data_IF_976138314520
#
_entry.id   IF_976138314520
#
_cell.length_a   1.000
_cell.length_b   1.000
_cell.length_c   1.000
_cell.angle_alpha   90.00
_cell.angle_beta   90.00
_cell.angle_gamma   90.00
#
_symmetry.space_group_name_H-M   'P 1'
#
loop_
_entity.id
_entity.type
_entity.pdbx_description
1 polymer ?
#
# COMPACT_ATOMS: atom_id res chain seq x y z
N UNK A 1 3.05 2.10 -1.08
CA UNK A 1 2.19 2.55 -1.97
C UNK A 1 1.41 4.15 -1.61
N UNK A 2 1.71 5.42 -2.31
CA UNK A 2 1.31 6.48 -1.68
C UNK A 2 -0.13 6.89 -3.41
N UNK A 3 -1.52 7.44 -3.06
CA UNK A 3 -1.74 8.39 -3.76
C UNK A 3 -1.29 9.47 -4.38
N UNK A 4 -1.50 10.29 -5.28
CA UNK A 4 -1.53 11.57 -5.77
C UNK A 4 -1.72 12.58 -4.21
N UNK A 5 -2.86 12.41 -3.83
CA UNK A 5 -3.36 13.12 -2.77
C UNK A 5 -2.57 13.19 -1.09
N UNK A 6 -1.78 11.95 -1.60
CA UNK A 6 -0.79 11.59 0.03
C UNK A 6 0.78 12.93 0.01
N UNK A 7 0.45 13.23 1.43
CA UNK A 7 1.98 14.06 1.25
C UNK A 7 3.19 13.52 0.93
N UNK A 8 4.06 12.79 -0.13
CA UNK A 8 4.96 11.67 0.25
C UNK A 8 6.35 12.64 0.33
N UNK A 9 6.34 13.73 -0.20
CA UNK A 9 7.48 14.34 -0.06
C UNK A 9 8.05 14.47 1.48
N UNK A 10 6.95 14.88 2.51
CA UNK A 10 6.74 15.09 4.13
C UNK A 10 7.22 14.18 4.74
N UNK A 11 6.81 12.59 3.97
CA UNK A 11 6.97 11.53 4.64
C UNK A 11 8.14 11.11 4.87
N UNK A 12 8.82 11.06 3.46
CA UNK A 12 10.12 10.52 3.15
C UNK A 12 11.59 11.44 3.81
N UNK A 13 11.02 12.95 3.94
CA UNK A 13 12.27 13.75 5.00
C UNK A 13 12.60 13.10 6.44
N UNK A 14 11.38 12.19 6.70
CA UNK A 14 11.46 11.54 8.19
C UNK A 14 12.73 9.84 8.04
N UNK A 15 13.16 9.37 6.89
CA UNK A 15 13.55 8.26 6.84
C UNK A 15 13.39 7.37 5.48
N UNK A 16 12.27 7.23 4.65
CA UNK A 16 12.06 6.44 3.41
C UNK A 16 13.01 6.77 2.39
N UNK A 17 13.05 6.11 1.15
CA UNK A 17 13.49 6.54 0.45
C UNK A 17 12.52 6.82 -0.28
N UNK A 18 12.10 8.27 -1.19
CA UNK A 18 10.85 8.68 -1.94
C UNK A 18 11.22 8.01 -3.28
N UNK A 19 10.89 7.43 -4.18
CA UNK A 19 10.40 6.49 -4.98
C UNK A 19 9.70 7.02 -5.50
N UNK A 20 9.74 7.66 -7.45
CA UNK A 20 8.50 8.06 -7.90
C UNK A 20 8.14 7.29 -9.01
N UNK A 21 7.07 7.09 -8.99
CA UNK A 21 6.01 6.13 -10.25
C UNK A 21 4.47 6.57 -10.43
N UNK A 22 4.85 8.24 -10.81
CA UNK A 22 4.26 9.27 -11.25
C UNK A 22 2.92 8.42 -12.63
N UNK A 23 3.55 8.34 -13.32
CA UNK A 23 2.80 7.22 -14.72
C UNK A 23 1.98 5.93 -14.19
N UNK A 24 2.03 5.53 -13.24
CA UNK A 24 1.69 3.95 -12.88
C UNK A 24 0.48 4.39 -11.52
N UNK A 25 -0.44 3.19 -12.15
CA UNK A 25 -1.33 3.19 -10.55
C UNK A 25 -1.20 2.29 -9.89
N UNK A 26 -1.76 2.59 -8.63
CA UNK A 26 -1.64 1.55 -7.73
C UNK A 26 -1.83 -0.22 -7.46
N UNK A 27 -3.08 -0.37 -8.55
CA UNK A 27 -3.19 -1.44 -8.79
C UNK A 27 -2.29 -2.20 -9.71
N UNK A 28 -1.71 -1.61 -10.75
CA UNK A 28 -0.39 -2.12 -11.57
C UNK A 28 0.70 -2.43 -10.59
N UNK A 29 1.23 -1.75 -10.18
CA UNK A 29 2.39 -1.43 -9.00
C UNK A 29 2.32 -2.48 -7.97
N UNK A 30 1.25 -2.61 -7.38
CA UNK A 30 0.89 -3.68 -6.39
C UNK A 30 1.25 -5.06 -7.06
N UNK A 31 0.51 -4.98 -8.70
CA UNK A 31 0.46 -6.66 -9.16
C UNK A 31 2.10 -6.63 -9.33
N UNK A 32 2.92 -5.85 -9.91
CA UNK A 32 4.14 -5.97 -9.92
C UNK A 32 5.41 -6.83 -8.84
N UNK A 33 4.90 -5.79 -7.90
CA UNK A 33 5.47 -6.00 -6.29
C UNK A 33 5.16 -7.22 -6.27
N UNK A 34 3.58 -7.43 -6.64
CA UNK A 34 3.59 -9.03 -5.61
C UNK A 34 4.25 -10.40 -6.42
N UNK A 35 4.58 -9.91 -7.73
CA UNK A 35 5.09 -10.88 -8.60
C UNK A 35 6.69 -11.28 -7.98
N UNK A 36 7.51 -10.31 -7.15
CA UNK A 36 8.51 -10.17 -6.83
C UNK A 36 9.10 -10.36 -5.07
N UNK A 37 7.94 -9.81 -4.38
CA UNK A 37 7.82 -9.83 -2.92
C UNK A 37 6.23 -10.85 -2.55
N UNK A 38 6.60 -12.13 -1.74
CA UNK A 38 5.95 -12.53 -0.69
C UNK A 38 5.02 -11.96 0.10
N UNK A 39 4.17 -12.29 0.36
CA UNK A 39 3.43 -11.25 1.48
C UNK A 39 3.58 -12.18 2.79
N UNK A 40 3.43 -10.90 3.64
CA UNK A 40 3.09 -11.34 4.87
C UNK A 40 1.91 -11.50 5.18
N UNK A 41 0.93 -12.69 5.41
CA UNK A 41 -0.46 -12.51 5.69
C UNK A 41 -0.68 -12.58 6.61
N UNK A 42 -0.07 -12.18 8.20
CA UNK A 42 -0.32 -12.31 9.02
C UNK A 42 -1.88 -10.91 9.53
N UNK A 43 -2.80 -11.70 9.66
CA UNK A 43 -3.72 -11.20 10.11
C UNK A 43 -4.47 -9.86 9.38
N UNK A 44 -6.21 -9.94 9.39
CA UNK A 44 -6.73 -8.98 8.81
C UNK A 44 -7.76 -8.30 9.90
N UNK A 45 -8.32 -7.26 9.59
CA UNK A 45 -9.22 -6.27 9.93
C UNK A 45 -10.11 -5.88 8.90
N UNK A 46 -11.31 -6.39 9.32
CA UNK A 46 -12.41 -5.61 8.34
C UNK A 46 -12.96 -3.97 8.60
N UNK A 47 -12.57 -3.07 7.87
CA UNK A 47 -13.21 -1.99 7.89
C UNK A 47 -15.46 -1.92 7.47
N UNK A 48 -15.80 -2.03 8.04
CA UNK A 48 -17.62 -2.42 7.54
C UNK A 48 -17.93 -1.03 7.28
N UNK A 49 -17.65 -0.23 5.69
CA UNK A 49 -18.63 1.27 6.11
C UNK A 49 -18.05 1.94 4.85
N UNK A 50 -16.73 2.25 4.22
CA UNK A 50 -16.26 2.54 2.88
C UNK A 50 -15.96 1.91 2.08
N UNK A 51 -16.97 2.12 0.70
CA UNK A 51 -16.90 1.57 -0.38
C UNK A 51 -15.54 2.65 -1.10
N UNK A 52 -14.22 2.45 -1.34
CA UNK A 52 -13.44 2.70 -1.99
C UNK A 52 -13.52 1.84 -3.53
N UNK A 53 -13.56 2.54 -4.52
CA UNK A 53 -13.53 1.44 -5.55
C UNK A 53 -12.30 0.53 -5.99
N UNK A 54 -10.63 1.73 -5.30
CA UNK A 54 -9.93 0.46 -5.59
C UNK A 54 -9.54 -0.65 -4.83
N UNK A 55 -10.22 -0.73 -3.66
CA UNK A 55 -10.04 -1.89 -2.52
C UNK A 55 -10.94 -3.38 -3.50
N UNK A 56 -11.43 -3.62 -4.28
CA UNK A 56 -11.92 -4.82 -4.36
C UNK A 56 -11.05 -5.19 -5.28
N UNK A 57 -10.15 -4.18 -6.06
CA UNK A 57 -9.33 -4.25 -7.52
C UNK A 57 -7.82 -4.65 -6.37
N UNK A 58 -7.54 -4.58 -5.61
CA UNK A 58 -6.17 -4.98 -4.26
C UNK A 58 -6.43 -6.41 -3.69
N UNK A 59 -7.31 -6.06 -3.16
CA UNK A 59 -8.10 -7.91 -2.55
C UNK A 59 -8.49 -8.60 -3.77
N UNK A 60 -8.17 -8.20 -5.25
CA UNK A 60 -8.28 -9.64 -6.30
C UNK A 60 -6.73 -9.85 -6.20
N UNK A 61 -6.09 -8.71 -6.44
CA UNK A 61 -4.62 -8.82 -6.62
C UNK A 61 -3.70 -9.47 -5.42
N UNK A 62 -4.12 -9.49 -4.76
CA UNK A 62 -3.93 -9.86 -2.78
C UNK A 62 -3.77 -11.53 -3.12
N UNK A 63 -5.41 -11.76 -3.63
CA UNK A 63 -6.01 -13.20 -3.72
C UNK A 63 -4.84 -13.85 -4.57
N UNK A 64 -4.81 -13.05 -6.15
CA UNK A 64 -4.05 -14.03 -7.02
C UNK A 64 -2.37 -13.85 -6.86
N UNK A 65 -2.02 -13.16 -5.80
CA UNK A 65 -0.87 -13.30 -4.91
C UNK A 65 -0.68 -14.85 -4.21
N UNK A 66 -2.01 -15.32 -3.80
CA UNK A 66 -1.81 -16.34 -2.77
C UNK A 66 -2.19 -15.61 -1.03
N UNK A 67 -2.57 -14.69 -1.27
CA UNK A 67 -2.89 -14.13 0.04
C UNK A 67 -4.73 -14.68 0.33
N UNK A 68 -5.81 -14.22 1.70
CA UNK A 68 -6.53 -14.66 1.62
C UNK A 68 -7.12 -13.36 1.11
N UNK A 69 -6.49 -12.24 0.66
CA UNK A 69 -7.46 -11.01 -0.05
C UNK A 69 -7.71 -9.79 1.13
N UNK A 70 -7.64 -9.89 2.39
CA UNK A 70 -7.46 -9.36 3.68
C UNK A 70 -6.61 -8.14 3.54
N UNK A 71 -6.97 -7.17 4.17
CA UNK A 71 -5.74 -6.04 4.50
C UNK A 71 -6.23 -5.11 5.96
N UNK A 72 -5.24 -4.89 6.60
CA UNK A 72 -5.45 -4.39 8.02
C UNK A 72 -6.18 -2.76 7.87
N UNK A 73 -7.20 -1.99 7.85
CA UNK A 73 -7.40 -0.92 7.66
C UNK A 73 -6.17 -0.16 9.39
N UNK A 74 -6.20 0.84 8.55
CA UNK A 74 -4.69 1.81 9.81
C UNK A 74 -5.71 3.04 10.05
N UNK A 75 -5.88 3.72 10.95
CA UNK A 75 -6.13 5.30 11.31
C UNK A 75 -5.05 6.07 10.71
N UNK A 76 -5.95 7.22 10.04
CA UNK A 76 -5.02 8.10 9.36
C UNK A 76 -3.58 8.09 9.42
N UNK A 77 -3.27 9.21 10.96
CA UNK A 77 -2.67 9.55 11.56
C UNK A 77 -1.06 8.03 11.89
N UNK A 78 -1.54 7.13 12.54
CA UNK A 78 -0.98 6.06 12.61
C UNK A 78 -0.62 5.32 11.49
N UNK A 79 -1.44 5.69 10.70
CA UNK A 79 -1.03 4.95 8.50
C UNK A 79 0.48 5.74 8.53
N UNK A 80 0.46 6.93 8.44
CA UNK A 80 1.85 8.25 8.53
C UNK A 80 2.81 7.78 8.99
N UNK A 81 2.74 7.36 10.33
CA UNK A 81 3.41 7.09 11.41
C UNK A 81 4.39 5.71 11.06
N UNK A 82 3.88 4.71 10.60
CA UNK A 82 3.91 3.63 10.14
C UNK A 82 4.36 4.00 8.95
N UNK A 83 4.43 4.68 7.92
CA UNK A 83 4.89 5.00 6.64
C UNK A 83 6.62 5.69 6.49
N UNK A 84 6.61 6.67 7.98
CA UNK A 84 7.62 7.32 7.88
C UNK A 84 8.96 6.10 8.50
N UNK A 85 8.46 4.76 9.20
CA UNK A 85 9.32 3.73 9.19
C UNK A 85 9.29 2.66 8.27
N UNK A 86 8.96 3.14 7.02
CA UNK A 86 9.14 2.01 5.90
C UNK A 86 10.83 2.18 5.37
N UNK A 87 11.07 1.31 4.99
CA UNK A 87 12.17 1.36 3.52
C UNK A 87 12.32 2.48 2.54
N UNK A 88 11.13 2.37 2.09
CA UNK A 88 10.45 3.20 0.97
C UNK A 88 9.37 3.67 1.02
N UNK A 89 8.92 4.26 0.26
CA UNK A 89 7.74 5.30 -0.34
C UNK A 89 7.28 5.55 -1.38
N UNK A 90 6.79 4.53 -2.37
CA UNK A 90 6.72 5.02 -3.89
C UNK A 90 5.52 5.80 -4.07
N UNK A 91 5.63 6.71 -4.65
CA UNK A 91 4.70 7.83 -4.72
C UNK A 91 3.84 7.55 -6.17
N UNK A 92 2.61 7.53 -6.50
CA UNK A 92 1.73 7.02 -7.36
C UNK A 92 1.10 7.89 -8.27
N UNK A 93 1.14 7.94 -9.34
CA UNK A 93 -0.32 9.43 -9.91
C UNK A 93 -1.40 8.90 -9.78
N UNK A 94 -1.91 7.53 -8.71
CA UNK A 94 -3.50 7.70 -8.53
C UNK A 94 -3.99 8.24 -7.87
N UNK A 95 -5.12 8.89 -8.32
CA UNK A 95 -6.19 9.52 -8.04
C UNK A 95 -7.36 9.08 -6.82
N UNK A 96 -7.23 8.23 -6.95
CA UNK A 96 -8.13 7.53 -6.00
C UNK A 96 -7.88 7.53 -5.11
N UNK A 97 -9.27 8.39 -4.26
CA UNK A 97 -8.69 8.53 -2.61
C UNK A 97 -9.21 7.56 -2.18
N UNK A 98 -8.13 7.57 -0.81
CA UNK A 98 -7.57 6.07 -0.23
C UNK A 98 -7.35 5.27 -0.43
N UNK A 99 -6.53 5.47 -1.77
CA UNK A 99 -5.81 4.29 -2.25
C UNK A 99 -4.34 3.96 -1.58
N UNK A 100 -3.97 4.39 -0.62
CA UNK A 100 -3.06 4.19 -0.09
C UNK A 100 -2.71 3.12 0.82
N UNK A 101 -1.55 2.26 0.56
CA UNK A 101 -1.38 0.91 0.89
C UNK A 101 0.32 0.82 1.83
N UNK A 102 0.29 0.28 2.86
CA UNK A 102 1.22 -0.37 3.28
C UNK A 102 1.57 -1.75 2.83
N UNK A 103 2.80 -2.30 2.47
CA UNK A 103 2.62 -3.85 2.36
C UNK A 103 3.93 -4.11 2.90
N UNK A 104 4.21 -5.39 3.90
CA UNK A 104 5.16 -5.68 4.72
C UNK A 104 5.51 -7.22 3.82
N UNK A 105 6.93 -7.28 3.38
CA UNK A 105 7.25 -8.42 3.15
C UNK A 105 7.37 -9.11 4.47
N UNK A 106 7.42 -10.38 4.05
CA UNK A 106 8.01 -11.76 4.97
C UNK A 106 9.05 -11.61 4.93
N UNK A 107 10.00 -11.46 5.93
CA UNK A 107 11.71 -11.53 5.53
C UNK A 107 11.46 -13.47 5.79
N UNK A 108 11.79 -13.59 4.39
CA UNK A 108 12.54 -15.01 4.65
C UNK A 108 14.41 -15.18 4.65
N UNK A 109 14.73 -14.48 5.66
CA UNK A 109 16.15 -14.63 5.79
C UNK A 109 15.78 -14.26 7.61
#
# INVERSE_FOLDING_TARGET
QMDANCPTSSICKCGPVEIRADGVGIPELLKAILKLFPLDTSDGDKFKGLKVPVWDQYSDLLKQAGSDGNFKFVERFAFYERAKKSFAVVATGETALYGNLIIKCHSAW
#
